data_IF_898797673144
#
_entry.id   IF_898797673144
#
_cell.length_a   1.000
_cell.length_b   1.000
_cell.length_c   1.000
_cell.angle_alpha   90.00
_cell.angle_beta   90.00
_cell.angle_gamma   90.00
#
_symmetry.space_group_name_H-M   'P 1'
#
loop_
_entity.id
_entity.type
_entity.pdbx_description
1 polymer ?
#
# COMPACT_ATOMS: atom_id res chain seq x y z
N UNK A 1 -9.47 5.88 34.14
CA UNK A 1 -8.45 4.91 33.35
C UNK A 1 -9.19 3.92 32.84
N UNK A 2 -10.90 3.28 33.78
CA UNK A 2 -11.92 2.54 32.54
C UNK A 2 -12.70 2.51 31.88
N UNK A 3 -12.72 4.46 32.36
CA UNK A 3 -13.68 5.11 31.26
C UNK A 3 -13.12 5.09 29.84
N UNK A 4 -11.70 5.53 30.27
CA UNK A 4 -10.61 5.50 28.61
C UNK A 4 -10.75 4.18 27.86
N UNK A 5 -10.68 2.99 28.22
CA UNK A 5 -10.73 2.13 28.24
C UNK A 5 -11.85 1.59 27.17
N UNK A 6 -13.69 1.95 27.98
CA UNK A 6 -14.25 1.65 27.63
C UNK A 6 -14.60 2.67 26.48
N UNK A 7 -14.26 3.94 26.56
CA UNK A 7 -14.09 4.82 25.35
C UNK A 7 -13.79 4.35 23.90
N UNK A 8 -12.64 3.50 24.23
CA UNK A 8 -11.29 3.08 22.93
C UNK A 8 -11.87 2.15 22.37
N UNK A 9 -12.26 1.05 23.42
CA UNK A 9 -12.92 0.10 23.18
C UNK A 9 -14.67 0.10 21.77
N UNK A 10 -15.27 0.64 22.62
CA UNK A 10 -15.98 1.01 21.82
C UNK A 10 -15.87 1.82 20.55
N UNK A 11 -14.56 2.92 20.64
CA UNK A 11 -14.14 3.48 19.28
C UNK A 11 -13.83 1.91 18.14
N UNK A 12 -13.38 1.68 18.92
CA UNK A 12 -12.53 0.57 17.88
C UNK A 12 -13.43 -0.12 17.18
N UNK A 13 -14.78 -0.96 18.43
CA UNK A 13 -15.43 -1.70 17.73
C UNK A 13 -16.34 -1.31 16.79
N UNK A 14 -16.66 0.24 16.97
CA UNK A 14 -17.24 0.85 15.93
C UNK A 14 -16.90 1.11 14.37
N UNK A 15 -15.43 1.47 14.58
CA UNK A 15 -14.53 1.15 12.99
C UNK A 15 -14.37 0.19 12.74
N UNK A 16 -14.58 -1.02 13.19
CA UNK A 16 -14.74 -2.22 12.84
C UNK A 16 -15.81 -2.79 12.03
N UNK A 17 -16.46 -2.22 12.53
CA UNK A 17 -18.00 -2.24 11.88
C UNK A 17 -17.95 -2.12 10.76
N UNK A 18 -17.14 -0.78 10.14
CA UNK A 18 -17.52 0.03 9.08
C UNK A 18 -18.60 1.12 8.97
N UNK A 19 -19.66 0.85 9.59
CA UNK A 19 -20.76 1.11 9.29
C UNK A 19 -20.82 2.81 9.47
N UNK A 20 -20.07 3.53 9.64
CA UNK A 20 -19.52 4.89 10.41
C UNK A 20 -18.20 5.48 9.91
N UNK A 21 -18.41 6.62 9.13
CA UNK A 21 -17.25 7.22 9.19
C UNK A 21 -15.92 7.28 10.31
N UNK A 22 -14.94 6.31 9.78
CA UNK A 22 -14.02 6.61 10.61
C UNK A 22 -13.62 7.55 11.56
N UNK A 23 -13.44 9.06 10.93
CA UNK A 23 -13.28 10.14 11.14
C UNK A 23 -13.95 10.60 11.95
N UNK A 24 -15.14 10.63 11.79
CA UNK A 24 -16.56 10.80 13.02
C UNK A 24 -16.55 10.16 14.09
N UNK A 25 -15.83 8.73 14.16
CA UNK A 25 -15.74 7.52 15.11
C UNK A 25 -14.28 8.49 16.31
N UNK A 26 -13.34 8.33 15.53
CA UNK A 26 -12.06 9.07 16.16
C UNK A 26 -12.23 10.58 16.92
N UNK A 27 -12.90 11.56 15.93
CA UNK A 27 -13.73 12.67 16.77
C UNK A 27 -14.20 12.35 18.12
N UNK A 28 -15.87 11.91 17.74
CA UNK A 28 -16.24 11.84 18.86
C UNK A 28 -15.82 10.77 19.87
N UNK A 29 -15.01 9.88 19.72
CA UNK A 29 -14.27 9.45 21.26
C UNK A 29 -12.99 10.26 21.86
N UNK A 30 -13.00 11.29 21.23
CA UNK A 30 -11.83 12.39 21.19
C UNK A 30 -12.59 13.48 22.20
N UNK A 31 -14.07 13.74 21.40
CA UNK A 31 -14.46 14.98 22.47
C UNK A 31 -15.45 14.07 23.70
N UNK A 32 -15.23 13.12 23.98
CA UNK A 32 -16.12 12.44 25.12
C UNK A 32 -15.17 12.11 25.92
N UNK A 33 -13.84 11.72 25.29
CA UNK A 33 -12.98 11.88 26.39
C UNK A 33 -12.61 13.28 27.17
N UNK A 34 -12.78 14.02 26.54
CA UNK A 34 -12.03 15.74 26.96
C UNK A 34 -13.36 15.99 27.92
N UNK A 35 -14.82 15.99 27.25
CA UNK A 35 -16.00 15.94 28.23
C UNK A 35 -15.95 14.85 29.64
N UNK A 36 -15.60 13.78 29.71
CA UNK A 36 -15.96 13.00 30.81
C UNK A 36 -14.32 13.56 31.56
N UNK A 37 -13.41 14.63 31.56
CA UNK A 37 -12.34 14.78 32.45
C UNK A 37 -11.17 13.90 32.29
N UNK A 38 -11.21 12.94 31.11
CA UNK A 38 -10.04 12.00 31.16
C UNK A 38 -9.16 12.54 30.59
N UNK A 39 -9.49 13.23 29.67
CA UNK A 39 -7.68 14.03 29.01
C UNK A 39 -8.30 15.72 28.96
N UNK A 40 -7.11 16.76 29.08
CA UNK A 40 -7.70 18.13 29.14
C UNK A 40 -7.81 18.41 27.49
N UNK A 41 -8.39 19.85 27.00
CA UNK A 41 -8.55 20.25 25.93
C UNK A 41 -6.81 20.22 25.03
N UNK A 42 -5.56 20.68 26.00
CA UNK A 42 -4.69 20.71 25.60
C UNK A 42 -3.87 19.13 25.41
N UNK A 43 -4.26 18.41 26.48
CA UNK A 43 -3.88 17.31 26.12
C UNK A 43 -4.04 16.89 24.85
N UNK A 44 -5.77 16.72 24.41
CA UNK A 44 -6.13 15.82 23.41
C UNK A 44 -5.39 16.56 21.72
N UNK A 45 -5.60 17.84 22.13
CA UNK A 45 -4.84 18.31 21.44
C UNK A 45 -2.77 18.27 20.99
N UNK A 46 -2.09 17.65 22.05
CA UNK A 46 -0.99 17.50 22.02
C UNK A 46 -0.90 16.23 21.25
N UNK A 47 -1.79 15.24 21.36
CA UNK A 47 -1.19 14.16 20.76
C UNK A 47 -1.79 14.11 19.53
N UNK A 48 -2.70 15.35 18.67
CA UNK A 48 -2.40 15.22 17.08
C UNK A 48 -1.28 15.80 16.25
N UNK A 49 -0.60 14.70 15.94
CA UNK A 49 0.46 14.90 15.32
C UNK A 49 0.40 15.47 13.71
N UNK A 50 0.48 17.09 13.94
CA UNK A 50 0.28 17.80 12.14
C UNK A 50 1.52 17.23 11.35
N UNK A 51 2.29 17.04 11.25
CA UNK A 51 3.44 16.33 10.89
C UNK A 51 3.23 15.10 10.31
N UNK A 52 2.51 14.20 11.07
CA UNK A 52 2.09 12.77 10.43
C UNK A 52 1.18 13.22 9.17
N UNK A 53 -0.11 14.08 9.67
CA UNK A 53 -1.06 14.56 8.68
C UNK A 53 -0.73 15.05 7.45
N UNK A 54 0.07 16.13 7.49
CA UNK A 54 0.52 16.93 6.42
C UNK A 54 1.51 15.97 5.48
N UNK A 55 2.19 14.96 6.31
CA UNK A 55 2.99 13.60 5.39
C UNK A 55 2.08 12.98 4.60
N UNK A 56 1.32 12.59 5.26
CA UNK A 56 -0.17 11.39 4.64
C UNK A 56 -1.03 12.35 3.64
N UNK A 57 -1.24 13.92 3.53
CA UNK A 57 -1.82 14.56 2.50
C UNK A 57 -0.97 14.90 1.25
N UNK A 58 0.16 15.38 1.64
CA UNK A 58 0.95 15.28 0.43
C UNK A 58 1.45 14.43 -0.04
N UNK A 59 1.58 12.80 0.11
CA UNK A 59 1.77 12.13 -0.57
C UNK A 59 0.15 11.37 -1.43
N UNK A 60 -0.55 11.80 -0.37
CA UNK A 60 -1.86 11.31 -1.37
C UNK A 60 -2.18 12.56 -2.24
N UNK A 61 -1.84 13.72 -2.18
CA UNK A 61 -1.85 14.52 -2.86
C UNK A 61 -1.02 14.43 -4.45
N UNK A 62 0.71 14.02 -3.85
CA UNK A 62 1.36 14.07 -5.32
C UNK A 62 0.98 12.17 -6.09
N UNK A 63 0.21 11.50 -5.11
CA UNK A 63 -0.22 10.31 -5.78
C UNK A 63 -1.63 10.67 -6.86
N UNK A 64 -2.25 11.65 -6.58
CA UNK A 64 -3.17 12.04 -6.93
C UNK A 64 -2.54 12.86 -8.73
N UNK A 65 -2.25 13.93 -8.18
CA UNK A 65 -1.35 14.71 -9.36
C UNK A 65 -0.89 13.55 -10.60
N UNK A 66 -0.02 12.24 -10.02
CA UNK A 66 1.09 11.52 -10.76
C UNK A 66 -0.28 11.08 -11.54
N UNK A 67 -1.48 10.64 -10.95
CA UNK A 67 -2.47 9.62 -11.48
C UNK A 67 -2.74 10.15 -12.96
N UNK A 68 -3.08 12.05 -13.07
CA UNK A 68 -3.53 11.97 -14.27
C UNK A 68 -2.54 12.39 -15.18
N UNK A 69 -0.87 11.99 -14.82
CA UNK A 69 -0.18 12.19 -16.07
C UNK A 69 0.21 10.69 -17.40
N UNK A 70 -0.72 9.82 -16.73
CA UNK A 70 -0.68 8.92 -17.66
C UNK A 70 0.47 7.91 -17.58
N UNK A 71 1.64 8.35 -16.65
CA UNK A 71 2.78 7.65 -16.21
C UNK A 71 2.47 6.45 -15.48
N UNK A 72 1.03 6.35 -15.31
CA UNK A 72 0.67 4.88 -14.72
C UNK A 72 0.50 3.62 -15.67
N UNK A 73 -0.51 4.45 -16.52
CA UNK A 73 -0.78 3.46 -18.02
C UNK A 73 0.54 3.33 -18.87
N UNK A 74 1.63 3.81 -19.04
CA UNK A 74 2.87 3.95 -19.58
C UNK A 74 3.53 2.74 -18.82
N UNK A 75 3.69 2.97 -17.22
CA UNK A 75 4.03 1.63 -16.76
C UNK A 75 3.50 0.64 -16.51
N UNK A 76 2.33 1.10 -16.66
CA UNK A 76 1.84 -0.55 -17.00
C UNK A 76 2.06 -1.52 -17.93
N UNK A 77 1.67 -0.88 -19.36
CA UNK A 77 1.83 -1.28 -20.67
C UNK A 77 3.71 -1.74 -20.70
N UNK A 78 4.30 -1.29 -20.24
CA UNK A 78 5.69 -1.43 -20.37
C UNK A 78 6.03 -2.87 -19.48
N UNK A 79 5.33 -2.89 -18.37
CA UNK A 79 6.01 -4.07 -16.86
C UNK A 79 5.09 -5.40 -17.82
N UNK A 80 3.70 -5.09 -18.60
CA UNK A 80 2.95 -6.11 -19.28
C UNK A 80 4.01 -7.22 -20.35
N UNK A 81 4.39 -5.90 -20.89
CA UNK A 81 4.95 -6.28 -22.25
C UNK A 81 6.45 -6.86 -21.84
N UNK A 82 7.21 -6.48 -20.70
CA UNK A 82 8.54 -6.75 -20.59
C UNK A 82 8.00 -8.76 -20.18
N UNK A 83 6.97 -9.25 -19.24
CA UNK A 83 6.49 -10.14 -19.42
C UNK A 83 6.01 -10.70 -20.39
N UNK A 84 5.88 -10.69 -21.56
CA UNK A 84 5.10 -11.23 -22.42
C UNK A 84 3.98 -11.65 -22.35
N UNK A 85 3.12 -10.44 -21.70
CA UNK A 85 1.75 -10.72 -21.64
C UNK A 85 1.40 -11.88 -20.13
N UNK A 86 2.18 -12.94 -19.35
CA UNK A 86 1.71 -13.76 -19.05
C UNK A 86 1.54 -13.17 -17.60
N UNK A 87 0.07 -13.05 -17.29
CA UNK A 87 -0.18 -12.60 -15.75
C UNK A 87 0.59 -12.91 -14.62
N UNK A 88 1.11 -13.90 -14.37
CA UNK A 88 1.64 -14.97 -12.71
C UNK A 88 2.89 -14.04 -12.93
N UNK A 89 4.15 -14.05 -14.00
CA UNK A 89 4.75 -13.13 -13.64
C UNK A 89 4.62 -11.70 -13.93
N UNK A 90 3.56 -11.35 -14.77
CA UNK A 90 2.97 -9.35 -14.26
C UNK A 90 2.65 -9.65 -12.66
N UNK A 91 2.12 -10.68 -12.37
CA UNK A 91 2.11 -9.99 -10.50
C UNK A 91 3.07 -10.78 -10.23
N UNK A 92 3.97 -11.59 -10.76
CA UNK A 92 5.33 -11.40 -9.70
C UNK A 92 6.16 -10.01 -9.82
N UNK A 93 6.02 -9.59 -10.82
CA UNK A 93 6.80 -8.27 -11.30
C UNK A 93 6.27 -6.80 -10.64
N UNK A 94 4.91 -6.81 -10.42
CA UNK A 94 4.33 -6.06 -9.79
C UNK A 94 4.32 -6.13 -8.22
N UNK A 95 4.10 -7.33 -7.85
CA UNK A 95 4.64 -7.76 -6.36
C UNK A 95 5.94 -7.55 -5.70
N UNK A 96 6.61 -7.20 -6.99
CA UNK A 96 8.33 -6.98 -6.62
C UNK A 96 8.31 -5.61 -6.30
N UNK A 97 8.33 -5.21 -7.59
CA UNK A 97 7.96 -3.50 -7.91
C UNK A 97 7.36 -2.28 -6.28
N UNK A 98 6.58 -3.34 -6.43
CA UNK A 98 5.48 -3.16 -4.64
C UNK A 98 6.37 -3.10 -3.46
N UNK A 99 6.61 -3.99 -3.69
CA UNK A 99 7.44 -4.26 -2.09
C UNK A 99 9.01 -3.33 -2.37
N UNK A 100 10.06 -3.61 -3.41
CA UNK A 100 11.04 -2.62 -3.23
C UNK A 100 10.53 -0.84 -3.43
N UNK A 101 9.64 -0.66 -3.49
CA UNK A 101 9.01 0.92 -3.43
C UNK A 101 8.34 1.06 -2.43
N UNK A 102 7.92 0.36 -1.48
CA UNK A 102 7.45 0.10 -0.45
C UNK A 102 9.02 -0.24 0.51
N UNK A 103 9.73 -0.28 0.72
CA UNK A 103 11.00 0.14 0.89
C UNK A 103 11.47 1.21 1.72
N UNK A 104 10.58 2.36 0.21
CA UNK A 104 11.35 3.55 0.42
C UNK A 104 10.63 4.83 0.87
N UNK A 105 8.79 4.14 0.73
CA UNK A 105 7.66 5.08 0.53
C UNK A 105 6.90 4.19 1.58
N UNK A 106 5.64 5.13 2.07
CA UNK A 106 4.87 4.42 3.29
C UNK A 106 3.44 3.61 2.02
N UNK A 107 3.51 2.43 2.93
CA UNK A 107 3.04 1.30 2.18
C UNK A 107 1.42 1.69 1.81
N UNK A 108 1.16 2.73 2.15
CA UNK A 108 -0.57 3.36 1.76
C UNK A 108 -0.56 3.94 0.42
N UNK A 109 0.67 4.78 0.03
CA UNK A 109 1.02 5.88 -0.68
C UNK A 109 1.22 4.80 -2.06
N UNK A 110 2.06 3.48 -1.82
CA UNK A 110 2.53 2.84 -3.27
C UNK A 110 0.99 1.96 -3.44
N UNK A 111 0.38 1.39 -2.09
CA UNK A 111 -1.08 0.62 -2.46
C UNK A 111 -1.78 1.93 -3.53
N UNK A 112 -1.75 3.09 -2.93
CA UNK A 112 -2.93 3.97 -3.84
C UNK A 112 -2.15 3.94 -5.13
N UNK A 113 -1.14 4.86 -5.52
CA UNK A 113 -0.20 4.46 -6.90
C UNK A 113 -0.63 3.26 -7.37
N UNK A 114 -0.30 2.17 -6.95
CA UNK A 114 0.12 0.91 -8.05
C UNK A 114 -1.59 0.09 -7.73
N UNK A 115 -2.77 0.44 -7.48
CA UNK A 115 -3.78 -0.18 -7.87
C UNK A 115 -4.68 0.10 -8.59
N UNK A 116 -4.41 1.52 -9.48
CA UNK A 116 -5.39 2.06 -10.87
C UNK A 116 -4.08 1.45 -11.78
N UNK A 117 -2.69 1.15 -11.19
CA UNK A 117 -2.14 0.35 -12.84
C UNK A 117 -2.48 -0.82 -12.69
N UNK A 118 -2.57 -1.31 -11.28
CA UNK A 118 -2.86 -3.09 -11.70
C UNK A 118 -4.25 -3.36 -12.27
N UNK A 119 -5.29 -2.11 -12.11
CA UNK A 119 -6.69 -2.55 -12.69
C UNK A 119 -6.27 -2.27 -13.66
N UNK A 120 -5.86 -0.96 -14.54
CA UNK A 120 -5.11 -0.94 -15.73
C UNK A 120 -4.53 -2.40 -16.77
N UNK A 121 -3.68 -2.88 -15.88
CA UNK A 121 -2.90 -4.16 -16.58
C UNK A 121 -4.18 -5.36 -16.07
N UNK A 122 -4.33 -5.88 -15.26
CA UNK A 122 -6.08 -6.70 -15.29
C UNK A 122 -6.57 -6.74 -16.24
N UNK A 123 -7.25 -5.22 -16.46
CA UNK A 123 -8.20 -4.61 -17.75
C UNK A 123 -7.73 -5.45 -19.46
N UNK A 124 -6.21 -5.00 -19.41
CA UNK A 124 -5.70 -5.21 -20.71
C UNK A 124 -5.10 -6.83 -20.63
N UNK A 125 -5.07 -7.57 -19.82
CA UNK A 125 -4.63 -8.95 -19.69
C UNK A 125 -5.68 -9.69 -19.94
N UNK A 126 -7.31 -9.20 -19.31
CA UNK A 126 -8.68 -9.76 -19.05
C UNK A 126 -8.77 -10.70 -17.71
N UNK A 127 -7.70 -10.17 -16.86
CA UNK A 127 -7.25 -11.18 -15.85
C UNK A 127 -8.33 -10.78 -13.94
N UNK A 128 -8.81 -11.93 -13.41
CA UNK A 128 -9.10 -11.50 -12.36
C UNK A 128 -8.53 -10.25 -11.47
N UNK A 129 -8.11 -8.72 -11.20
CA UNK A 129 -7.53 -8.36 -10.59
C UNK A 129 -7.71 -8.34 -9.03
N UNK A 130 -8.27 -9.21 -8.34
CA UNK A 130 -8.47 -9.32 -6.49
C UNK A 130 -7.03 -9.86 -6.20
N UNK A 131 -6.30 -11.20 -6.93
CA UNK A 131 -5.11 -11.40 -6.72
C UNK A 131 -4.09 -10.63 -6.59
N UNK A 132 -3.89 -9.79 -7.58
CA UNK A 132 -3.02 -8.57 -7.87
C UNK A 132 -2.94 -7.98 -6.86
N UNK A 133 -4.49 -6.99 -6.29
CA UNK A 133 -4.83 -6.43 -5.35
C UNK A 133 -3.91 -6.92 -4.28
N UNK A 134 -4.44 -7.91 -3.82
CA UNK A 134 -4.33 -8.72 -2.48
C UNK A 134 -2.72 -9.14 -2.65
N UNK A 135 -2.08 -9.59 -3.74
CA UNK A 135 -0.55 -9.58 -3.63
C UNK A 135 0.29 -7.97 -3.43
N UNK A 136 -0.25 -6.65 -4.17
CA UNK A 136 0.46 -5.41 -3.80
C UNK A 136 -0.08 -5.26 -2.46
N UNK A 137 -1.05 -5.38 -2.02
CA UNK A 137 -0.82 -5.57 -0.36
C UNK A 137 -0.45 -5.86 0.32
N UNK A 138 0.10 -7.14 0.02
CA UNK A 138 1.00 -8.09 1.24
C UNK A 138 2.24 -7.07 0.74
N UNK A 139 2.83 -7.30 -0.64
CA UNK A 139 3.74 -6.96 -0.88
C UNK A 139 4.24 -5.60 -0.46
N UNK A 140 2.95 -4.67 -0.48
CA UNK A 140 3.65 -3.69 0.55
C UNK A 140 4.11 -3.10 2.13
N UNK A 141 3.38 -3.89 2.56
CA UNK A 141 3.53 -4.40 3.79
C UNK A 141 4.81 -4.82 3.91
N UNK A 142 5.09 -6.15 3.29
CA UNK A 142 6.30 -6.90 3.40
C UNK A 142 7.48 -6.14 3.40
N UNK A 143 7.78 -5.50 1.98
CA UNK A 143 8.52 -4.33 1.47
C UNK A 143 8.76 -3.21 2.77
N UNK A 144 7.72 -2.51 3.01
CA UNK A 144 7.85 -1.30 4.29
C UNK A 144 9.09 -2.12 5.27
N UNK A 145 8.36 -3.49 5.66
CA UNK A 145 9.29 -4.03 6.75
C UNK A 145 10.85 -4.33 6.56
N UNK A 146 11.45 -3.54 5.50
CA UNK A 146 13.18 -4.19 5.43
C UNK A 146 13.56 -2.69 5.36
N UNK A 147 13.08 -1.59 5.67
CA UNK A 147 13.63 -0.18 6.06
C UNK A 147 13.39 0.62 7.16
N UNK A 148 14.09 1.52 7.82
CA UNK A 148 13.53 2.52 8.88
C UNK A 148 13.20 3.20 8.38
N UNK A 149 12.33 3.49 7.22
CA UNK A 149 11.93 5.15 6.43
C UNK A 149 10.93 4.75 6.15
N UNK A 150 10.39 3.61 5.90
CA UNK A 150 8.95 3.24 5.09
C UNK A 150 7.80 3.36 6.22
N UNK A 151 8.14 3.04 7.66
CA UNK A 151 6.95 3.22 8.33
C UNK A 151 7.59 3.45 10.02
N UNK A 152 6.63 4.93 10.18
CA UNK A 152 6.61 5.06 11.63
C UNK A 152 7.24 4.18 12.89
N UNK A 153 6.91 2.70 12.85
CA UNK A 153 6.93 1.79 14.13
C UNK A 153 8.64 1.24 13.95
N UNK A 154 9.13 1.03 12.27
CA UNK A 154 10.50 0.85 12.04
C UNK A 154 11.33 2.11 12.28
N UNK A 155 11.03 3.25 12.97
CA UNK A 155 12.10 4.37 13.30
C UNK A 155 11.99 4.37 14.55
N UNK A 156 10.75 3.85 15.39
CA UNK A 156 10.74 4.15 16.95
C UNK A 156 12.01 2.90 17.17
N UNK A 157 11.77 1.58 16.94
CA UNK A 157 12.13 0.16 17.42
C UNK A 157 14.08 0.48 16.75
N UNK A 158 14.51 1.68 15.87
CA UNK A 158 15.85 1.79 15.50
C UNK A 158 15.84 2.19 16.31
N UNK A 159 14.92 3.62 16.67
CA UNK A 159 15.54 4.62 17.71
C UNK A 159 15.89 4.08 19.33
N UNK A 160 14.97 3.05 19.51
CA UNK A 160 15.08 2.19 21.21
C UNK A 160 16.30 1.52 21.08
N UNK A 161 16.59 0.63 19.65
CA UNK A 161 17.57 -0.24 19.66
C UNK A 161 19.17 0.14 19.48
N UNK A 162 18.87 2.08 19.21
CA UNK A 162 19.73 2.51 18.92
C UNK A 162 20.80 1.69 17.91
N UNK A 163 20.08 1.14 16.95
CA UNK A 163 20.39 0.84 15.36
C UNK A 163 20.39 2.06 14.03
N UNK A 164 21.86 1.68 13.35
CA UNK A 164 21.55 2.66 11.69
C UNK A 164 20.72 2.04 10.99
N UNK A 165 20.34 3.11 9.89
CA UNK A 165 19.79 2.56 8.70
C UNK A 165 20.21 1.64 8.47
N UNK A 166 21.74 1.45 7.93
CA UNK A 166 22.27 0.20 7.03
C UNK A 166 22.04 -1.16 7.89
N UNK A 167 22.04 -0.79 9.53
CA UNK A 167 22.20 -2.11 10.52
C UNK A 167 21.05 -2.83 10.71
N UNK A 168 19.44 -1.87 10.58
CA UNK A 168 18.16 -2.43 10.74
C UNK A 168 17.95 -2.73 9.32
N UNK A 169 18.19 -2.66 8.19
CA UNK A 169 17.97 -2.94 6.65
C UNK A 169 18.60 -4.42 6.67
N UNK A 170 20.27 -4.49 7.01
CA UNK A 170 20.24 -5.83 7.33
C UNK A 170 20.05 -6.98 8.14
N UNK A 171 19.30 -6.51 8.99
CA UNK A 171 18.14 -7.44 10.29
C UNK A 171 17.35 -7.52 9.29
N UNK A 172 16.37 -6.61 8.87
CA UNK A 172 14.91 -6.41 8.88
C UNK A 172 14.84 -6.99 6.93
N UNK A 173 15.64 -6.76 6.47
CA UNK A 173 15.93 -7.13 4.80
C UNK A 173 15.61 -8.49 4.14
N UNK A 174 16.75 -9.16 5.00
CA UNK A 174 16.84 -11.23 4.80
C UNK A 174 15.20 -11.55 4.76
N UNK A 175 14.27 -10.72 5.86
CA UNK A 175 13.21 -11.84 6.61
C UNK A 175 12.20 -11.22 5.40
N UNK A 176 12.16 -10.13 4.76
CA UNK A 176 11.27 -9.29 4.02
C UNK A 176 11.02 -9.80 3.07
N UNK A 177 12.64 -10.73 2.42
CA UNK A 177 13.37 -11.03 1.14
C UNK A 177 12.02 -12.87 1.25
N UNK A 178 12.36 -13.31 2.33
CA UNK A 178 11.73 -14.48 2.34
C UNK A 178 10.11 -14.82 3.20
N UNK A 179 9.88 -13.90 3.24
CA UNK A 179 8.17 -13.62 3.64
C UNK A 179 7.61 -12.73 2.04
N UNK A 180 8.51 -11.98 0.94
CA UNK A 180 8.02 -12.10 -0.21
C UNK A 180 7.76 -13.53 -1.02
N UNK A 181 8.92 -13.93 -1.07
CA UNK A 181 9.00 -15.58 -1.67
C UNK A 181 7.81 -16.19 -1.50
N UNK A 182 7.87 -16.48 0.06
CA UNK A 182 6.41 -17.11 0.66
C UNK A 182 5.37 -16.34 0.24
N UNK A 183 4.98 -15.22 0.23
CA UNK A 183 3.95 -14.55 -0.54
C UNK A 183 3.55 -14.78 -2.05
N UNK A 184 4.84 -15.41 -2.91
CA UNK A 184 4.53 -15.67 -3.86
C UNK A 184 4.37 -16.92 -3.92
N UNK A 185 4.97 -18.06 -3.46
CA UNK A 185 4.64 -19.32 -3.20
C UNK A 185 3.29 -19.66 -2.94
N UNK A 186 2.33 -18.65 -1.92
CA UNK A 186 1.12 -18.94 -1.54
C UNK A 186 0.41 -18.46 -2.29
N UNK A 187 0.50 -17.28 -3.21
CA UNK A 187 -0.31 -16.84 -4.32
C UNK A 187 -0.47 -17.54 -5.71
N UNK A 188 1.18 -18.17 -6.00
CA UNK A 188 0.79 -19.32 -7.16
C UNK A 188 0.27 -20.26 -6.68
N UNK A 189 -0.05 -20.69 -5.26
CA UNK A 189 -0.62 -22.18 -4.85
C UNK A 189 -2.68 -21.58 -5.16
N UNK A 190 -3.00 -20.60 -4.39
CA UNK A 190 -4.07 -20.25 -4.13
C UNK A 190 -4.75 -19.38 -5.88
N UNK A 191 -4.29 -18.58 -6.40
CA UNK A 191 -4.75 -17.85 -7.63
C UNK A 191 -3.98 -18.21 -8.91
N UNK A 192 -3.30 -19.71 -9.19
CA UNK A 192 -2.77 -20.03 -10.68
C UNK A 192 -3.68 -20.04 -11.53
N UNK A 193 -4.74 -20.82 -11.47
CA UNK A 193 -6.24 -20.86 -12.72
C UNK A 193 -6.58 -18.97 -12.61
N UNK A 194 -6.70 -19.05 -11.56
CA UNK A 194 -7.25 -16.90 -11.88
C UNK A 194 -6.39 -16.59 -12.21
N UNK A 195 -5.13 -15.99 -12.25
CA UNK A 195 -4.13 -15.23 -13.28
C UNK A 195 -3.60 -16.22 -14.38
N UNK A 196 -4.31 -17.29 -15.29
CA UNK A 196 -4.10 -17.50 -16.54
C UNK A 196 -4.55 -16.53 -17.98
N UNK A 197 -3.57 -16.61 -18.29
CA UNK A 197 -3.70 -15.33 -19.79
C UNK A 197 -4.20 -16.45 -20.87
N UNK A 198 -4.84 -15.64 -21.56
CA UNK A 198 -4.80 -16.08 -23.23
C UNK A 198 -4.21 -16.03 -24.17
N UNK A 199 -3.78 -16.97 -24.79
CA UNK A 199 -2.59 -16.06 -26.06
C UNK A 199 -3.14 -15.29 -27.02
N UNK A 200 -4.49 -14.90 -26.97
CA UNK A 200 -5.05 -13.54 -27.52
C UNK A 200 -5.05 -12.11 -26.63
N UNK A 201 -5.17 -12.22 -25.85
CA UNK A 201 -5.44 -10.91 -24.47
C UNK A 201 -3.27 -10.83 -24.65
N UNK A 202 -2.32 -11.87 -24.51
CA UNK A 202 -0.75 -11.41 -24.62
C UNK A 202 -0.80 -10.85 -25.73
N UNK A 203 -1.37 -11.14 -26.97
CA UNK A 203 -0.74 -10.41 -28.22
C UNK A 203 -1.33 -8.80 -28.35
N UNK A 204 -2.62 -8.97 -27.72
CA UNK A 204 -3.34 -7.40 -27.65
C UNK A 204 -2.50 -6.77 -27.01
N UNK A 205 -1.50 -7.33 -26.03
CA UNK A 205 -0.92 -6.50 -24.65
C UNK A 205 0.50 -6.23 -25.48
N UNK A 206 0.99 -6.91 -26.63
CA UNK A 206 2.23 -6.54 -27.44
C UNK A 206 2.19 -5.50 -28.22
N UNK A 207 0.83 -5.51 -28.61
CA UNK A 207 0.35 -4.52 -29.81
C UNK A 207 0.37 -3.24 -29.60
N UNK A 208 0.37 -2.83 -28.25
CA UNK A 208 -0.21 -1.68 -27.40
C UNK A 208 1.32 -0.51 -27.45
N UNK A 209 0.80 0.85 -27.88
CA UNK A 209 1.93 1.56 -27.76
C UNK A 209 2.06 2.34 -26.61
N UNK A 210 2.43 2.02 -25.66
CA UNK A 210 3.12 2.22 -24.34
C UNK A 210 3.15 4.11 -24.41
N UNK A 211 4.00 4.64 -25.72
CA UNK A 211 4.19 6.48 -25.44
C UNK A 211 2.78 6.82 -25.98
N UNK A 212 1.77 6.35 -26.31
CA UNK A 212 0.27 6.81 -26.61
C UNK A 212 -0.23 7.17 -25.32
N UNK A 213 -0.19 6.10 -24.43
CA UNK A 213 -0.99 6.64 -22.76
C UNK A 213 -0.46 8.20 -22.32
N UNK A 214 0.51 8.34 -22.37
CA UNK A 214 1.16 9.55 -22.04
C UNK A 214 0.36 10.66 -22.93
N UNK A 215 0.83 10.21 -24.21
CA UNK A 215 0.03 11.35 -25.05
C UNK A 215 -1.30 11.76 -24.96
N UNK A 216 -2.47 10.36 -24.96
CA UNK A 216 -3.63 10.62 -24.42
C UNK A 216 -4.00 11.43 -23.31
N UNK A 217 -2.99 12.41 -22.03
CA UNK A 217 -3.51 12.34 -20.79
C UNK A 217 -2.88 13.80 -20.94
N UNK A 218 -2.85 14.68 -22.09
CA UNK A 218 -2.74 15.94 -22.05
C UNK A 218 -4.21 16.33 -22.60
#
# INVERSE_FOLDING_TARGET
MITAIIVFAACYILIATGRIPHVLIAVLGAMIMVFLGVLTEHEALSHVNLEVILLLAGMMSLANVFGRTGAFDWAAIRSAQLVRGNGFLTLCLMSAITAVASAFLDNVTIVVLAVPITLSICRTLGVNPVPFLLAQVFASNIGGVSTVVADPPNIIIAAEANIGFVEFMLNAAPVSIVCLVTLIGVLYIWFRNAVTTSPENREAVMSQDAAAAIRASK
#
